data_IF_754753134272
#
_entry.id   IF_754753134272
#
_cell.length_a   1.000
_cell.length_b   1.000
_cell.length_c   1.000
_cell.angle_alpha   90.00
_cell.angle_beta   90.00
_cell.angle_gamma   90.00
#
_symmetry.space_group_name_H-M   'P 1'
#
loop_
_entity.id
_entity.type
_entity.pdbx_description
1 polymer ?
#
# COMPACT_ATOMS: atom_id res chain seq x y z
N UNK A 1 -0.25 -34.82 42.60
CA UNK A 1 0.97 -34.49 43.10
C UNK A 1 1.39 -33.36 42.62
N UNK A 2 2.00 -32.31 43.12
CA UNK A 2 2.69 -30.89 42.85
C UNK A 2 4.34 -31.95 42.77
N UNK A 3 4.74 -31.83 41.68
CA UNK A 3 6.11 -31.96 41.36
C UNK A 3 7.26 -30.86 42.12
N UNK A 4 7.66 -31.38 42.96
CA UNK A 4 8.95 -29.67 43.48
C UNK A 4 10.21 -30.24 42.03
N UNK A 5 10.73 -29.32 41.85
CA UNK A 5 11.71 -29.49 41.01
C UNK A 5 12.85 -28.37 41.49
N UNK A 6 14.17 -28.62 41.56
CA UNK A 6 15.65 -28.02 42.32
C UNK A 6 16.15 -27.31 41.07
N UNK A 7 16.40 -25.55 41.37
CA UNK A 7 16.25 -24.77 40.19
C UNK A 7 17.80 -24.22 41.70
N UNK A 8 19.01 -23.53 40.03
CA UNK A 8 19.87 -22.92 41.04
C UNK A 8 19.78 -20.96 40.47
N UNK A 9 19.52 -20.17 41.91
CA UNK A 9 19.46 -19.18 41.30
C UNK A 9 20.80 -18.40 40.80
N UNK A 10 20.35 -17.54 39.17
CA UNK A 10 20.80 -17.22 38.98
C UNK A 10 22.01 -15.74 39.26
N UNK A 11 21.18 -15.26 40.59
CA UNK A 11 21.87 -14.26 41.22
C UNK A 11 22.89 -14.69 42.23
N UNK A 12 22.62 -15.32 43.35
CA UNK A 12 23.30 -15.91 44.48
C UNK A 12 23.80 -17.43 44.54
N UNK A 13 24.14 -18.09 43.14
CA UNK A 13 24.10 -19.51 43.02
C UNK A 13 23.62 -20.62 43.92
N UNK A 14 22.54 -20.14 44.76
CA UNK A 14 22.27 -21.25 45.57
C UNK A 14 21.18 -21.90 45.04
N UNK A 15 21.10 -23.64 45.19
CA UNK A 15 19.92 -24.70 44.97
C UNK A 15 18.51 -24.27 46.15
N UNK A 16 17.65 -23.69 45.20
CA UNK A 16 16.22 -23.72 45.60
C UNK A 16 15.13 -24.61 45.49
N UNK A 17 13.98 -25.27 45.73
CA UNK A 17 12.99 -26.24 45.47
C UNK A 17 12.34 -25.54 44.90
N UNK A 18 11.21 -25.77 44.02
CA UNK A 18 9.75 -24.83 43.34
C UNK A 18 9.26 -25.70 42.98
N UNK A 19 7.52 -25.93 42.89
CA UNK A 19 6.38 -26.41 42.38
C UNK A 19 6.96 -26.01 40.79
N UNK A 20 6.60 -26.93 39.88
CA UNK A 20 6.87 -26.49 38.28
C UNK A 20 6.03 -25.59 37.81
N UNK A 21 6.17 -24.74 37.33
CA UNK A 21 4.84 -23.77 37.39
C UNK A 21 5.56 -23.04 35.62
N UNK A 22 4.54 -22.18 35.07
CA UNK A 22 5.07 -21.84 33.48
C UNK A 22 5.82 -20.53 33.84
N UNK A 23 6.37 -20.24 34.73
CA UNK A 23 7.71 -19.16 35.12
C UNK A 23 8.82 -20.18 34.94
N UNK A 24 10.44 -19.52 34.41
CA UNK A 24 10.93 -20.77 34.76
C UNK A 24 11.86 -19.77 36.23
N UNK A 25 12.19 -20.98 36.68
CA UNK A 25 12.70 -20.74 38.38
C UNK A 25 14.07 -20.33 38.20
N UNK A 26 14.29 -18.82 38.01
CA UNK A 26 15.85 -17.87 38.00
C UNK A 26 16.23 -17.61 38.95
N UNK A 27 15.10 -17.37 40.15
CA UNK A 27 15.36 -16.73 41.21
C UNK A 27 14.86 -17.79 42.26
N UNK A 28 15.93 -17.51 43.42
CA UNK A 28 15.26 -17.99 45.08
C UNK A 28 14.30 -17.13 45.45
N UNK A 29 14.09 -15.78 44.86
CA UNK A 29 13.44 -15.10 46.02
C UNK A 29 13.37 -13.66 45.85
N UNK A 30 12.58 -13.10 45.93
CA UNK A 30 12.21 -11.42 44.96
C UNK A 30 13.07 -10.55 44.96
N UNK A 31 14.00 -10.75 45.85
CA UNK A 31 15.08 -9.95 46.55
C UNK A 31 16.44 -10.34 45.53
N UNK A 32 16.53 -11.91 45.28
CA UNK A 32 17.35 -11.93 44.10
C UNK A 32 16.80 -11.67 42.96
N UNK A 33 15.98 -11.94 42.66
CA UNK A 33 15.24 -11.37 41.28
C UNK A 33 15.76 -9.65 41.25
N UNK A 34 15.35 -8.92 42.35
CA UNK A 34 15.43 -7.78 42.10
C UNK A 34 17.37 -6.92 42.49
N UNK A 35 17.73 -8.31 42.84
CA UNK A 35 19.19 -7.16 42.96
C UNK A 35 20.14 -8.11 41.42
N UNK A 36 19.67 -8.89 41.16
CA UNK A 36 19.96 -9.44 39.50
C UNK A 36 19.36 -8.67 38.27
N UNK A 37 18.25 -7.64 38.51
CA UNK A 37 18.09 -6.90 37.46
C UNK A 37 18.87 -5.28 38.25
N UNK A 38 19.81 -5.61 37.48
CA UNK A 38 20.77 -3.79 37.50
C UNK A 38 19.37 -2.77 37.23
N UNK A 39 18.87 -1.93 38.26
CA UNK A 39 18.06 -0.76 37.51
C UNK A 39 18.76 -0.63 36.31
N UNK A 40 17.76 -0.65 35.49
CA UNK A 40 18.07 0.22 34.06
C UNK A 40 18.96 1.73 34.43
N UNK A 41 19.83 2.24 34.24
CA UNK A 41 19.92 3.75 34.71
C UNK A 41 19.18 4.62 34.83
N UNK A 42 18.01 5.09 35.38
CA UNK A 42 17.38 6.16 35.77
C UNK A 42 18.67 7.71 35.66
N UNK A 43 18.31 7.75 34.13
CA UNK A 43 19.33 9.01 34.29
C UNK A 43 18.24 9.89 34.54
N UNK A 44 18.46 10.78 35.49
CA UNK A 44 17.46 11.47 36.28
C UNK A 44 17.70 12.80 35.61
N UNK A 45 17.16 13.48 35.08
CA UNK A 45 17.26 14.55 34.34
C UNK A 45 16.60 15.29 35.87
N UNK A 46 17.47 16.35 35.94
CA UNK A 46 17.40 17.80 37.46
C UNK A 46 16.66 18.15 36.42
N UNK A 47 15.21 18.85 37.07
CA UNK A 47 14.98 20.29 36.89
C UNK A 47 13.99 20.33 37.52
N UNK A 48 12.78 20.69 38.52
CA UNK A 48 11.67 21.34 38.78
C UNK A 48 11.12 22.61 38.13
N UNK A 49 12.29 22.97 37.39
CA UNK A 49 11.62 24.37 36.19
C UNK A 49 10.35 23.66 35.27
N UNK A 50 9.24 24.75 35.43
CA UNK A 50 8.25 24.74 34.38
C UNK A 50 8.84 24.88 33.08
N UNK A 51 8.65 24.06 32.23
CA UNK A 51 9.23 23.93 30.64
C UNK A 51 8.21 23.85 30.10
N UNK A 52 8.48 24.25 28.30
CA UNK A 52 7.58 23.79 27.24
C UNK A 52 7.57 22.36 27.15
N UNK A 53 7.00 21.52 26.60
CA UNK A 53 6.70 20.09 26.53
C UNK A 53 7.80 19.98 25.03
N UNK A 54 8.46 20.62 23.96
CA UNK A 54 9.20 21.23 23.58
C UNK A 54 11.00 21.11 23.76
N UNK A 55 11.31 21.78 25.21
CA UNK A 55 12.33 21.88 26.26
C UNK A 55 12.66 20.56 26.67
N UNK A 56 11.55 19.87 27.34
CA UNK A 56 11.46 18.47 27.77
C UNK A 56 12.22 17.88 26.58
N UNK A 57 11.54 17.32 25.49
CA UNK A 57 12.03 16.60 24.60
C UNK A 57 12.97 16.35 24.18
N UNK A 58 13.64 17.94 24.08
CA UNK A 58 15.23 18.10 23.59
C UNK A 58 15.90 17.55 24.51
N UNK A 59 15.95 18.03 25.77
CA UNK A 59 16.62 17.75 26.94
C UNK A 59 16.54 15.98 27.18
N UNK A 60 15.05 14.98 26.98
CA UNK A 60 15.17 13.90 27.06
C UNK A 60 16.36 13.46 26.19
N UNK A 61 15.77 14.06 24.41
CA UNK A 61 16.96 13.09 23.50
C UNK A 61 18.12 13.74 23.51
N UNK A 62 19.04 15.04 24.42
CA UNK A 62 20.37 15.13 24.69
C UNK A 62 20.87 14.06 25.61
N UNK A 63 19.84 14.12 26.58
CA UNK A 63 20.26 12.90 27.86
C UNK A 63 20.30 11.69 27.43
N UNK A 64 19.82 11.05 26.07
CA UNK A 64 19.61 9.67 25.54
C UNK A 64 18.52 8.83 26.73
N UNK A 65 17.95 9.65 26.88
CA UNK A 65 16.15 9.39 27.50
C UNK A 65 15.50 9.13 26.52
N UNK A 66 15.32 9.04 25.17
CA UNK A 66 14.68 8.56 24.35
C UNK A 66 14.87 7.36 23.85
N UNK A 67 13.64 6.51 24.12
CA UNK A 67 13.91 5.12 23.39
C UNK A 67 14.41 5.17 21.83
N UNK A 68 15.12 5.22 21.26
CA UNK A 68 15.53 4.76 19.94
C UNK A 68 14.12 4.41 19.19
N UNK A 69 13.78 5.43 18.00
CA UNK A 69 12.63 4.65 17.89
C UNK A 69 12.74 3.71 16.58
N UNK A 70 12.34 2.51 16.83
CA UNK A 70 12.87 1.57 16.19
C UNK A 70 12.13 1.76 14.48
N UNK A 71 12.94 2.38 13.88
CA UNK A 71 12.79 2.63 12.35
C UNK A 71 14.20 1.61 11.86
N UNK A 72 12.85 0.94 11.02
CA UNK A 72 13.26 -0.30 10.18
C UNK A 72 13.76 0.80 9.15
N UNK A 73 15.39 1.26 8.80
CA UNK A 73 15.72 1.72 7.84
C UNK A 73 15.39 1.80 7.05
N UNK A 74 15.07 2.78 5.82
CA UNK A 74 14.59 2.54 4.36
C UNK A 74 15.98 2.95 3.29
N UNK A 75 16.01 2.92 2.07
CA UNK A 75 16.48 3.27 1.18
C UNK A 75 16.27 4.85 0.38
N UNK A 76 16.58 5.52 1.86
CA UNK A 76 16.34 7.05 1.22
C UNK A 76 16.47 7.69 -0.12
N UNK A 77 17.65 7.16 -0.66
CA UNK A 77 17.38 7.82 -2.44
C UNK A 77 16.79 6.63 -3.13
N UNK A 78 15.47 5.92 -2.90
CA UNK A 78 14.57 5.24 -3.63
C UNK A 78 14.19 6.07 -4.52
N UNK A 79 13.88 7.29 -4.40
CA UNK A 79 13.35 8.59 -5.33
C UNK A 79 14.28 8.93 -6.25
N UNK A 80 15.71 8.81 -6.33
CA UNK A 80 16.55 9.48 -6.90
C UNK A 80 16.58 8.77 -8.44
N UNK A 81 16.77 7.68 -8.52
CA UNK A 81 16.77 6.94 -9.95
C UNK A 81 15.26 6.33 -10.47
N UNK A 82 15.06 6.81 -11.62
CA UNK A 82 13.59 6.40 -12.39
C UNK A 82 13.49 4.59 -12.53
N UNK A 83 12.78 3.82 -12.02
CA UNK A 83 12.59 2.73 -11.90
C UNK A 83 11.19 2.24 -12.43
N UNK A 84 10.52 1.25 -12.63
CA UNK A 84 9.24 1.22 -12.78
C UNK A 84 8.28 0.82 -11.40
N UNK A 85 9.20 0.40 -10.71
CA UNK A 85 8.81 0.46 -8.78
C UNK A 85 8.91 1.04 -8.33
N UNK A 86 9.81 2.63 -8.48
CA UNK A 86 9.87 3.82 -8.23
C UNK A 86 8.63 4.87 -9.08
N UNK A 87 8.32 4.21 -10.04
CA UNK A 87 6.85 5.46 -10.47
C UNK A 87 6.00 4.50 -10.09
N UNK A 88 5.61 3.41 -10.01
CA UNK A 88 4.62 2.72 -9.52
C UNK A 88 4.12 3.21 -8.09
N UNK A 89 5.33 3.42 -7.16
CA UNK A 89 5.16 3.57 -5.93
C UNK A 89 5.00 4.73 -5.56
N UNK A 90 5.19 5.77 -6.64
CA UNK A 90 5.19 7.60 -7.61
C UNK A 90 3.15 7.77 -7.24
N UNK A 91 2.92 6.42 -8.45
CA UNK A 91 1.52 6.48 -8.55
C UNK A 91 0.49 6.26 -7.40
N UNK A 92 1.18 5.22 -6.15
CA UNK A 92 0.55 4.98 -5.05
C UNK A 92 0.46 6.19 -4.48
N UNK A 93 1.64 7.03 -3.88
CA UNK A 93 2.08 7.86 -3.16
C UNK A 93 0.98 8.92 -4.07
N UNK A 94 0.74 9.20 -5.02
CA UNK A 94 -0.58 10.25 -5.57
C UNK A 94 -1.76 10.37 -5.67
N UNK A 95 -2.11 9.19 -5.56
CA UNK A 95 -3.70 8.39 -5.06
C UNK A 95 -3.81 8.40 -3.15
N UNK A 96 -3.13 7.16 -2.81
CA UNK A 96 -3.63 6.96 -1.43
C UNK A 96 -2.03 7.70 -0.32
N UNK A 97 -1.76 8.25 -1.02
CA UNK A 97 -0.18 8.73 0.04
C UNK A 97 -0.49 9.67 0.92
N UNK A 98 -0.09 10.53 2.14
CA UNK A 98 0.22 11.68 2.49
C UNK A 98 1.30 11.89 2.93
N UNK A 99 1.87 13.59 2.68
CA UNK A 99 3.13 14.21 2.68
C UNK A 99 2.55 15.23 4.13
N UNK A 100 3.12 14.84 5.16
CA UNK A 100 3.40 15.86 6.29
C UNK A 100 4.56 16.10 6.96
N UNK A 101 5.28 17.38 6.88
CA UNK A 101 7.05 17.62 7.28
C UNK A 101 7.35 16.64 6.41
N UNK A 102 8.21 15.91 7.04
CA UNK A 102 9.34 14.83 6.15
C UNK A 102 8.82 13.72 6.15
N UNK A 103 7.49 13.41 6.49
CA UNK A 103 6.95 11.98 6.44
C UNK A 103 5.88 11.86 5.73
N UNK A 104 5.90 10.55 4.99
CA UNK A 104 5.30 10.00 3.85
C UNK A 104 4.04 8.54 4.55
N UNK A 105 3.08 9.07 4.17
CA UNK A 105 1.64 7.84 4.74
C UNK A 105 1.72 6.71 3.33
N UNK A 106 0.92 5.87 3.95
CA UNK A 106 0.09 4.91 2.67
C UNK A 106 -0.33 4.45 3.67
N UNK A 107 -2.20 4.85 3.45
CA UNK A 107 -3.07 4.11 4.35
C UNK A 107 -3.86 3.03 3.16
N UNK A 108 -3.63 2.07 3.62
CA UNK A 108 -4.52 0.64 2.80
C UNK A 108 -5.35 0.09 3.92
N UNK A 109 -6.44 -0.79 3.07
CA UNK A 109 -7.22 -1.92 4.20
C UNK A 109 -6.50 -3.10 3.63
N UNK A 110 -5.52 -3.31 2.83
CA UNK A 110 -4.96 -4.14 1.79
C UNK A 110 -3.73 -4.23 2.43
N UNK A 111 -3.52 -6.00 3.11
CA UNK A 111 -2.05 -6.32 3.84
C UNK A 111 -1.07 -6.42 2.59
N UNK A 112 -1.88 -6.64 2.02
CA UNK A 112 -0.82 -7.12 0.96
C UNK A 112 -0.39 -5.85 0.04
N UNK A 113 -0.90 -4.98 0.08
CA UNK A 113 -0.28 -3.96 -0.89
C UNK A 113 0.69 -3.22 -0.04
N UNK A 114 0.18 -3.46 1.50
CA UNK A 114 1.49 -3.11 2.62
C UNK A 114 2.76 -3.55 2.42
N UNK A 115 2.69 -4.68 2.67
CA UNK A 115 4.05 -5.46 2.57
C UNK A 115 4.47 -5.86 1.38
N UNK A 116 4.07 -5.20 0.11
CA UNK A 116 4.40 -4.48 -1.20
C UNK A 116 5.30 -3.59 -0.87
N UNK A 117 4.64 -2.60 -0.66
CA UNK A 117 4.95 -1.28 -0.34
C UNK A 117 6.20 -1.53 0.31
N UNK A 118 6.70 -1.83 1.45
CA UNK A 118 7.69 -1.89 2.75
C UNK A 118 9.01 -3.01 1.72
N UNK A 119 8.19 -3.71 1.16
CA UNK A 119 9.75 -4.50 -0.10
C UNK A 119 10.01 -3.39 -1.02
N UNK A 120 9.35 -3.02 -1.56
CA UNK A 120 9.65 -1.66 -2.97
C UNK A 120 10.54 -1.00 -2.43
N UNK A 121 10.64 -0.30 -1.04
CA UNK A 121 10.95 0.33 -0.56
C UNK A 121 11.88 0.21 0.28
N UNK A 122 12.74 -1.43 0.55
CA UNK A 122 13.13 -1.96 1.16
C UNK A 122 13.23 -1.13 2.64
N UNK A 123 12.40 -1.66 3.41
CA UNK A 123 12.55 -1.00 4.85
C UNK A 123 10.98 -0.18 4.89
N UNK A 124 11.25 0.65 5.92
CA UNK A 124 9.98 1.48 6.66
C UNK A 124 9.28 0.54 7.24
N UNK A 125 8.37 1.78 8.31
CA UNK A 125 7.28 0.96 9.00
C UNK A 125 5.48 0.93 8.80
N UNK A 126 5.14 -0.26 9.37
CA UNK A 126 3.88 0.13 9.39
C UNK A 126 3.08 0.34 11.12
N UNK A 127 1.98 0.78 10.98
CA UNK A 127 1.33 0.64 12.04
C UNK A 127 -0.75 0.41 11.62
N UNK A 128 -1.20 -0.75 13.06
CA UNK A 128 -2.43 -0.45 12.34
C UNK A 128 -3.07 0.45 13.20
N UNK A 129 -4.22 0.76 12.05
CA UNK A 129 -5.22 2.30 12.76
C UNK A 129 -6.48 1.22 12.50
N UNK A 130 -7.30 2.02 13.52
CA UNK A 130 -8.98 1.62 13.47
C UNK A 130 -8.92 0.44 13.81
N UNK A 131 -8.80 -0.11 15.27
CA UNK A 131 -8.40 -1.43 16.04
C UNK A 131 -8.31 -2.72 14.50
N UNK A 132 -7.38 -2.25 13.91
CA UNK A 132 -6.70 -3.05 12.61
C UNK A 132 -7.45 -3.10 11.12
N UNK A 133 -8.00 -2.52 11.44
CA UNK A 133 -9.22 -2.10 9.88
C UNK A 133 -8.65 -1.40 8.61
N UNK A 134 -7.60 -0.61 9.47
CA UNK A 134 -6.36 -0.05 8.83
C UNK A 134 -5.47 -0.35 8.46
N UNK A 135 -4.09 -0.30 7.66
CA UNK A 135 -2.67 -0.36 7.89
C UNK A 135 -2.10 0.93 7.30
N UNK A 136 -1.72 1.34 8.15
CA UNK A 136 -0.61 2.80 7.68
C UNK A 136 0.70 2.21 7.82
N UNK A 137 1.65 2.10 5.99
CA UNK A 137 2.61 2.08 6.08
C UNK A 137 3.21 4.14 6.41
N UNK A 138 4.40 3.59 6.85
CA UNK A 138 5.13 5.02 6.91
C UNK A 138 6.67 5.26 6.84
N UNK A 139 7.26 6.04 6.35
CA UNK A 139 8.71 6.15 6.21
C UNK A 139 9.32 7.66 5.84
N UNK A 140 9.98 8.14 6.49
CA UNK A 140 10.18 9.55 7.18
C UNK A 140 12.12 9.74 6.59
N UNK A 141 11.70 11.04 5.51
CA UNK A 141 13.33 11.04 5.24
C UNK A 141 13.12 12.48 4.70
N UNK A 142 13.64 13.48 5.00
CA UNK A 142 13.94 14.96 4.61
C UNK A 142 14.43 15.05 3.10
N UNK A 143 15.29 13.84 2.46
CA UNK A 143 15.61 13.58 1.25
C UNK A 143 14.64 13.37 0.18
N UNK A 144 13.98 11.81 1.08
CA UNK A 144 12.86 11.57 0.21
C UNK A 144 11.74 12.87 0.16
N UNK A 145 11.58 13.52 1.22
CA UNK A 145 10.03 14.33 0.89
C UNK A 145 10.63 15.72 0.06
N UNK A 146 12.07 16.48 0.39
CA UNK A 146 12.09 16.96 -1.03
C UNK A 146 12.31 16.56 -2.45
N UNK A 147 12.92 15.23 -2.44
CA UNK A 147 12.10 14.61 -3.82
C UNK A 147 11.66 14.67 -4.36
N UNK A 148 10.66 14.16 -3.78
CA UNK A 148 9.02 13.77 -3.89
C UNK A 148 7.88 15.22 -4.73
N UNK A 149 8.73 16.44 -3.69
CA UNK A 149 8.32 17.72 -3.63
C UNK A 149 8.46 17.86 -5.01
N UNK A 150 9.75 17.65 -5.54
CA UNK A 150 10.40 18.45 -6.26
C UNK A 150 10.24 17.65 -7.81
N UNK A 151 9.61 16.43 -7.57
CA UNK A 151 8.41 15.72 -8.72
C UNK A 151 6.89 16.61 -8.78
N UNK A 152 6.60 16.76 -7.90
CA UNK A 152 5.57 17.71 -8.02
C UNK A 152 4.41 17.22 -6.84
N UNK A 153 4.63 16.66 -5.87
CA UNK A 153 3.93 16.17 -4.01
C UNK A 153 3.89 17.74 -3.50
N UNK A 154 2.30 17.72 -3.64
CA UNK A 154 2.00 18.89 -2.30
C UNK A 154 1.08 18.41 -1.15
N UNK A 155 1.23 19.04 0.05
CA UNK A 155 0.45 18.85 1.38
C UNK A 155 -1.39 18.88 0.64
N UNK A 156 -1.91 18.12 0.78
CA UNK A 156 -3.48 18.63 1.13
C UNK A 156 -3.50 18.71 -0.55
N UNK A 157 -3.05 17.65 -1.42
CA UNK A 157 -3.17 17.21 -2.76
C UNK A 157 -3.96 16.49 -3.25
N UNK A 158 -5.19 16.40 -2.75
CA UNK A 158 -5.75 15.56 -3.05
C UNK A 158 -7.10 16.21 -4.73
N UNK A 159 -7.13 17.71 -4.23
CA UNK A 159 -7.34 18.95 -5.17
C UNK A 159 -6.60 19.69 -6.37
N UNK A 160 -5.40 19.50 -5.90
CA UNK A 160 -4.35 20.53 -6.49
C UNK A 160 -3.03 19.98 -7.35
N UNK A 161 -3.07 18.48 -6.68
CA UNK A 161 -2.32 17.47 -7.52
C UNK A 161 -1.75 17.59 -8.93
N UNK A 162 -0.84 17.77 -9.14
CA UNK A 162 -1.03 17.57 -10.67
C UNK A 162 -0.30 16.20 -11.80
N UNK A 163 0.17 15.83 -12.52
CA UNK A 163 1.41 15.11 -13.01
C UNK A 163 2.64 14.98 -12.63
N UNK A 164 3.10 14.15 -12.02
CA UNK A 164 4.47 14.54 -11.58
C UNK A 164 5.92 14.92 -12.99
N UNK A 165 6.78 15.34 -12.88
CA UNK A 165 7.33 15.08 -13.23
C UNK A 165 8.14 13.93 -14.02
N UNK A 166 7.77 13.70 -15.28
CA UNK A 166 7.95 11.90 -15.37
C UNK A 166 7.60 11.55 -16.68
N UNK A 167 8.99 10.69 -17.09
CA UNK A 167 9.18 10.17 -18.63
C UNK A 167 8.40 9.32 -19.24
N UNK A 168 7.99 9.82 -20.47
CA UNK A 168 6.81 8.74 -20.75
C UNK A 168 6.83 7.22 -20.57
N UNK A 169 7.86 6.56 -20.48
CA UNK A 169 8.30 5.38 -20.21
C UNK A 169 7.52 4.72 -19.39
N UNK A 170 7.78 5.72 -18.41
CA UNK A 170 7.33 5.05 -16.62
C UNK A 170 5.75 5.78 -16.35
N UNK A 171 5.35 6.12 -17.82
CA UNK A 171 3.93 6.48 -17.32
C UNK A 171 2.86 4.93 -17.02
N UNK A 172 3.49 4.43 -17.66
CA UNK A 172 2.50 3.10 -17.64
C UNK A 172 2.84 2.38 -15.76
N UNK A 173 3.82 2.24 -15.37
CA UNK A 173 3.80 2.18 -14.46
C UNK A 173 3.32 3.31 -13.28
N UNK A 174 3.61 4.43 -13.25
CA UNK A 174 2.64 5.44 -12.64
C UNK A 174 1.38 5.46 -12.48
N UNK A 175 0.33 5.10 -13.67
CA UNK A 175 -0.79 4.81 -14.14
C UNK A 175 -1.33 3.62 -13.13
N UNK A 176 -0.73 2.55 -12.93
CA UNK A 176 -0.28 1.15 -12.34
C UNK A 176 -1.04 1.75 -11.03
N UNK A 177 0.12 2.55 -10.36
CA UNK A 177 0.09 2.74 -8.70
C UNK A 177 -1.00 3.70 -8.67
N UNK A 178 -1.40 4.73 -9.45
CA UNK A 178 -3.06 5.53 -9.57
C UNK A 178 -3.87 4.59 -9.29
N UNK A 179 -4.25 3.62 -10.63
CA UNK A 179 -4.77 2.59 -10.29
C UNK A 179 -4.99 1.51 -9.18
N UNK A 180 -3.87 1.35 -8.74
CA UNK A 180 -3.63 0.40 -7.42
C UNK A 180 -4.13 1.10 -6.46
N UNK A 181 -4.00 2.29 -6.12
CA UNK A 181 -5.15 3.09 -4.84
C UNK A 181 -6.01 3.37 -5.14
N UNK A 182 -6.61 4.04 -6.59
CA UNK A 182 -8.04 4.45 -6.00
C UNK A 182 -8.91 4.47 -7.65
N UNK A 183 -8.18 3.20 -7.98
CA UNK A 183 -8.60 2.59 -9.46
C UNK A 183 -9.79 1.19 -8.93
N UNK A 184 -9.87 0.28 -9.59
CA UNK A 184 -11.04 -0.75 -9.81
C UNK A 184 -10.36 -1.20 -11.26
N UNK A 185 -10.95 -2.72 -11.09
CA UNK A 185 -10.73 -3.66 -12.29
C UNK A 185 -11.72 -4.43 -11.96
N UNK A 186 -12.92 -4.37 -12.99
CA UNK A 186 -14.53 -4.87 -12.59
C UNK A 186 -14.12 -5.90 -13.80
N UNK A 187 -14.28 -7.46 -13.52
CA UNK A 187 -14.39 -8.58 -14.57
C UNK A 187 -15.96 -9.00 -14.13
N UNK A 188 -16.86 -8.71 -15.24
CA UNK A 188 -18.64 -9.10 -15.02
C UNK A 188 -18.77 -9.92 -15.85
N UNK A 189 -19.42 -10.84 -15.34
CA UNK A 189 -20.44 -12.18 -15.88
C UNK A 189 -20.66 -11.83 -17.09
N UNK A 190 -20.83 -12.68 -18.29
CA UNK A 190 -21.12 -12.30 -19.77
C UNK A 190 -22.43 -12.68 -19.11
N UNK A 191 -23.21 -11.66 -19.53
CA UNK A 191 -24.83 -11.68 -20.10
C UNK A 191 -25.78 -12.68 -20.68
N UNK A 192 -26.76 -13.48 -21.02
CA UNK A 192 -27.00 -14.36 -21.56
C UNK A 192 -26.63 -14.30 -23.34
N UNK A 193 -26.38 -13.34 -23.61
CA UNK A 193 -26.31 -12.95 -25.10
C UNK A 193 -24.69 -12.25 -25.54
N UNK A 194 -23.84 -12.74 -24.35
CA UNK A 194 -22.38 -12.33 -24.41
C UNK A 194 -21.70 -13.53 -24.76
N UNK A 195 -20.75 -13.57 -25.89
CA UNK A 195 -19.80 -14.80 -25.85
C UNK A 195 -18.76 -14.68 -24.49
N UNK A 196 -18.40 -13.50 -23.78
CA UNK A 196 -17.04 -13.24 -23.11
C UNK A 196 -17.99 -12.48 -21.98
N UNK A 197 -17.12 -12.66 -20.96
CA UNK A 197 -17.25 -11.63 -19.78
C UNK A 197 -16.86 -10.44 -20.40
N UNK A 198 -17.07 -8.91 -19.72
CA UNK A 198 -16.90 -7.91 -19.68
C UNK A 198 -16.22 -7.13 -18.80
N UNK A 199 -14.99 -6.39 -19.19
CA UNK A 199 -14.13 -5.77 -18.49
C UNK A 199 -14.18 -4.30 -18.41
N UNK A 200 -14.00 -3.91 -17.16
CA UNK A 200 -14.09 -2.31 -16.90
C UNK A 200 -12.79 -1.63 -16.09
N UNK A 201 -11.76 -1.40 -16.54
CA UNK A 201 -10.84 -0.65 -15.49
C UNK A 201 -11.76 1.12 -15.37
N UNK A 202 -11.67 1.53 -14.07
CA UNK A 202 -11.35 2.75 -13.24
C UNK A 202 -10.46 2.93 -12.64
N UNK A 203 -10.83 4.48 -12.74
CA UNK A 203 -9.67 5.59 -11.83
C UNK A 203 -10.58 6.57 -11.48
N UNK A 204 -10.72 7.44 -10.04
CA UNK A 204 -10.53 8.14 -9.50
C UNK A 204 -10.03 9.51 -9.33
N UNK A 205 -10.41 10.41 -9.38
CA UNK A 205 -9.77 11.87 -9.06
C UNK A 205 -10.58 13.03 -8.39
N UNK A 206 -10.54 13.46 -7.10
CA UNK A 206 -11.29 15.06 -7.20
C UNK A 206 -10.46 16.21 -7.74
N UNK A 207 -9.24 15.50 -8.34
CA UNK A 207 -7.89 17.20 -8.97
C UNK A 207 -8.60 17.21 -10.27
N UNK A 208 -8.93 18.19 -10.69
CA UNK A 208 -9.17 19.16 -12.36
C UNK A 208 -8.03 18.73 -13.10
N UNK A 209 -6.64 19.22 -12.21
CA UNK A 209 -5.70 19.47 -13.03
C UNK A 209 -5.22 17.50 -13.07
N UNK A 210 -4.97 16.90 -12.33
CA UNK A 210 -4.56 15.49 -12.35
C UNK A 210 -5.74 14.62 -13.52
N UNK A 211 -7.24 15.00 -13.65
CA UNK A 211 -7.75 14.24 -14.29
C UNK A 211 -7.60 15.21 -15.72
N UNK A 212 -7.10 16.48 -16.01
CA UNK A 212 -7.14 16.54 -17.61
C UNK A 212 -5.39 15.96 -18.15
N UNK A 213 -4.57 15.55 -17.13
CA UNK A 213 -3.41 15.10 -16.98
C UNK A 213 -3.46 13.42 -17.44
N UNK A 214 -4.42 12.91 -16.28
CA UNK A 214 -4.84 11.30 -17.03
C UNK A 214 -5.87 11.46 -18.51
N UNK A 215 -6.36 12.05 -18.72
CA UNK A 215 -7.36 12.39 -20.09
C UNK A 215 -5.78 12.49 -21.09
N UNK A 216 -5.32 13.48 -20.94
CA UNK A 216 -3.75 13.42 -22.17
C UNK A 216 -2.94 12.29 -22.16
N UNK A 217 -3.05 11.82 -21.16
CA UNK A 217 -1.61 10.66 -21.02
C UNK A 217 -2.27 9.40 -21.71
N UNK A 218 -3.73 9.12 -21.71
CA UNK A 218 -4.89 8.44 -21.82
C UNK A 218 -4.46 7.82 -23.27
N UNK A 219 -4.86 9.53 -24.26
CA UNK A 219 -5.28 10.14 -25.34
C UNK A 219 -3.78 9.42 -26.13
N UNK A 220 -2.66 10.11 -25.52
CA UNK A 220 -1.48 9.91 -26.17
C UNK A 220 -1.10 8.18 -26.49
N UNK A 221 -1.35 7.46 -25.63
CA UNK A 221 -1.49 6.18 -25.91
C UNK A 221 -2.53 5.46 -26.34
N UNK A 222 -3.42 6.31 -27.50
CA UNK A 222 -4.29 5.47 -27.91
C UNK A 222 -5.43 4.67 -27.14
N UNK A 223 -5.39 5.24 -25.71
CA UNK A 223 -6.48 4.91 -25.16
C UNK A 223 -7.31 5.27 -25.10
N UNK A 224 -8.79 4.30 -25.58
CA UNK A 224 -10.38 5.25 -25.73
C UNK A 224 -10.40 4.87 -23.98
N UNK A 225 -11.52 6.49 -23.54
CA UNK A 225 -11.86 6.45 -22.53
C UNK A 225 -12.78 7.28 -22.25
N UNK A 226 -14.11 7.14 -21.44
CA UNK A 226 -15.23 8.09 -20.91
C UNK A 226 -14.68 8.73 -19.28
N UNK A 227 -14.71 9.98 -19.28
CA UNK A 227 -14.78 10.78 -18.12
C UNK A 227 -16.77 11.12 -17.56
N UNK A 228 -16.65 10.52 -16.16
CA UNK A 228 -18.35 10.76 -15.82
C UNK A 228 -17.72 11.88 -14.59
N UNK A 229 -18.37 12.68 -14.68
CA UNK A 229 -18.86 13.20 -13.34
C UNK A 229 -19.55 13.24 -12.25
N UNK A 230 -19.35 12.99 -11.02
CA UNK A 230 -20.01 12.95 -10.03
C UNK A 230 -20.39 14.14 -9.22
N UNK A 231 -21.14 14.77 -9.01
CA UNK A 231 -21.78 16.02 -8.43
C UNK A 231 -21.42 15.08 -6.24
N UNK A 232 -20.85 15.85 -5.77
CA UNK A 232 -20.69 16.53 -4.42
C UNK A 232 -22.13 15.61 -3.64
N UNK A 233 -22.41 14.87 -2.72
CA UNK A 233 -23.55 14.54 -1.87
C UNK A 233 -23.25 15.88 -0.48
N UNK A 234 -22.56 16.83 -0.46
CA UNK A 234 -22.57 17.73 0.68
C UNK A 234 -21.85 18.91 0.25
N UNK A 235 -22.34 20.09 0.51
CA UNK A 235 -21.54 21.39 0.42
C UNK A 235 -20.56 21.35 1.36
N UNK A 236 -19.57 22.28 -0.40
CA UNK A 236 -18.04 22.07 0.12
C UNK A 236 -17.72 20.86 -0.20
N UNK A 237 -17.73 20.06 -0.59
CA UNK A 237 -17.20 19.13 -1.29
C UNK A 237 -16.68 18.69 -2.82
N UNK A 238 -15.61 18.95 -3.19
CA UNK A 238 -15.36 18.52 -4.87
C UNK A 238 -15.72 17.37 -5.47
N UNK A 239 -16.33 18.00 -6.38
CA UNK A 239 -17.01 16.25 -7.77
C UNK A 239 -15.59 15.99 -7.94
N UNK A 240 -15.96 14.55 -8.08
CA UNK A 240 -15.19 13.58 -8.66
C UNK A 240 -15.35 13.05 -10.07
N UNK A 241 -14.19 12.73 -10.71
CA UNK A 241 -14.06 12.45 -12.41
C UNK A 241 -13.84 11.65 -12.49
N UNK A 242 -14.25 10.20 -12.92
CA UNK A 242 -14.51 8.68 -12.80
C UNK A 242 -13.90 8.51 -14.36
N UNK A 243 -12.69 8.13 -14.55
CA UNK A 243 -12.01 7.45 -16.00
C UNK A 243 -12.93 6.51 -16.01
N UNK A 244 -13.13 5.85 -17.17
CA UNK A 244 -13.95 4.45 -17.13
C UNK A 244 -12.87 3.68 -19.00
N UNK A 245 -12.49 2.52 -18.79
CA UNK A 245 -12.17 2.22 -20.05
C UNK A 245 -12.81 0.77 -19.75
N UNK A 246 -13.46 0.64 -21.03
CA UNK A 246 -13.82 -0.51 -21.49
C UNK A 246 -14.15 -1.39 -22.74
N UNK A 247 -13.34 -0.30 -23.76
CA UNK A 247 -13.57 -0.83 -25.02
C UNK A 247 -12.30 -1.83 -25.12
N UNK A 248 -12.54 -2.88 -25.58
CA UNK A 248 -12.06 -4.38 -26.07
C UNK A 248 -10.21 -3.68 -26.58
N UNK A 249 -10.03 -3.08 -27.51
CA UNK A 249 -8.75 -2.47 -28.67
C UNK A 249 -8.20 -1.51 -27.07
N UNK A 250 -8.96 -0.56 -26.39
CA UNK A 250 -8.13 0.22 -25.33
C UNK A 250 -7.78 -0.48 -24.04
N UNK A 251 -8.83 -1.28 -23.84
CA UNK A 251 -8.28 -2.34 -22.46
C UNK A 251 -7.01 -3.16 -23.04
N UNK A 252 -7.03 -3.83 -24.48
CA UNK A 252 -5.45 -4.85 -24.51
C UNK A 252 -4.64 -3.47 -24.82
N UNK A 253 -4.59 -2.73 -24.83
CA UNK A 253 -3.46 -0.98 -25.09
C UNK A 253 -3.13 -0.72 -23.49
N UNK A 254 -3.84 -0.75 -22.31
CA UNK A 254 -3.88 -0.17 -21.27
C UNK A 254 -3.54 -1.60 -20.94
N UNK A 255 -3.42 -2.85 -21.14
CA UNK A 255 -3.15 -3.82 -20.31
C UNK A 255 -1.30 -4.01 -20.68
N UNK A 256 -1.02 -3.73 -21.76
CA UNK A 256 0.37 -3.71 -22.03
C UNK A 256 1.07 -2.86 -21.66
N UNK A 257 0.39 -1.36 -21.53
CA UNK A 257 1.35 -0.21 -20.82
C UNK A 257 1.37 -0.47 -19.49
N UNK A 258 0.34 -1.47 -18.57
CA UNK A 258 0.43 -1.32 -16.79
C UNK A 258 1.07 -2.90 -17.27
N UNK A 259 1.33 -3.82 -17.64
CA UNK A 259 2.17 -4.78 -17.23
C UNK A 259 2.98 -5.25 -18.46
N UNK A 260 3.69 -4.29 -18.89
CA UNK A 260 4.84 -4.64 -19.99
C UNK A 260 5.36 -6.28 -19.93
N UNK A 261 5.57 -6.73 -18.46
CA UNK A 261 6.11 -7.77 -18.14
C UNK A 261 5.63 -8.74 -16.96
N UNK A 262 5.92 -9.73 -16.36
CA UNK A 262 5.39 -10.13 -15.25
C UNK A 262 5.99 -9.75 -13.87
N UNK A 263 7.11 -9.36 -13.99
CA UNK A 263 7.62 -8.85 -12.85
C UNK A 263 7.64 -7.78 -12.50
N UNK A 264 6.22 -7.03 -12.26
CA UNK A 264 6.01 -5.81 -11.78
C UNK A 264 4.90 -5.80 -10.73
N UNK A 265 5.49 -4.42 -9.63
CA UNK A 265 4.64 -4.33 -8.55
C UNK A 265 3.42 -4.16 -9.05
N UNK A 266 2.15 -4.66 -8.20
CA UNK A 266 1.50 -4.74 -8.53
C UNK A 266 0.00 -5.20 -7.58
N UNK A 267 -1.19 -4.57 -7.77
CA UNK A 267 -2.04 -5.27 -6.46
C UNK A 267 -2.70 -6.27 -7.31
N UNK A 268 -2.51 -7.62 -6.73
CA UNK A 268 -3.08 -8.91 -7.36
C UNK A 268 -4.26 -8.90 -8.02
N UNK A 269 -5.46 -8.47 -6.62
CA UNK A 269 -6.46 -8.26 -6.71
C UNK A 269 -7.17 -7.49 -8.27
N UNK A 270 -6.11 -6.52 -8.68
CA UNK A 270 -6.31 -5.88 -9.72
C UNK A 270 -5.82 -6.47 -10.99
N UNK A 271 -5.11 -7.08 -10.65
CA UNK A 271 -4.02 -7.83 -12.48
C UNK A 271 -4.89 -9.02 -12.14
N UNK A 272 -5.54 -9.71 -11.37
CA UNK A 272 -5.95 -11.26 -11.79
C UNK A 272 -7.17 -11.31 -12.66
N UNK A 273 -8.07 -10.45 -12.15
CA UNK A 273 -9.58 -10.43 -13.47
C UNK A 273 -9.19 -9.61 -14.88
N UNK A 274 -7.90 -8.89 -14.98
CA UNK A 274 -7.39 -8.42 -16.22
C UNK A 274 -6.81 -9.48 -17.14
N UNK A 275 -5.95 -10.23 -16.18
CA UNK A 275 -4.99 -11.25 -16.90
C UNK A 275 -6.31 -12.57 -17.47
N UNK A 276 -6.89 -12.66 -16.45
CA UNK A 276 -8.43 -13.88 -17.37
C UNK A 276 -8.98 -13.27 -18.44
N UNK A 277 -9.29 -11.85 -18.23
CA UNK A 277 -9.86 -11.38 -19.04
C UNK A 277 -9.02 -11.51 -21.07
N UNK A 278 -7.65 -10.99 -20.75
CA UNK A 278 -6.54 -11.00 -21.62
C UNK A 278 -6.63 -12.83 -22.29
N UNK A 279 -6.95 -13.88 -20.90
CA UNK A 279 -6.40 -14.97 -21.68
C UNK A 279 -7.69 -15.96 -22.37
N UNK A 280 -9.02 -14.98 -22.20
CA UNK A 280 -10.20 -15.09 -23.08
C UNK A 280 -10.72 -14.93 -24.47
N UNK A 281 -10.18 -15.75 -25.27
CA UNK A 281 -10.81 -15.71 -26.98
C UNK A 281 -11.70 -14.92 -27.07
N UNK A 282 -11.93 -13.63 -28.15
CA UNK A 282 -13.25 -12.89 -28.12
C UNK A 282 -13.28 -12.71 -29.61
N UNK A 283 -14.35 -13.10 -30.65
CA UNK A 283 -14.57 -13.07 -32.03
C UNK A 283 -14.15 -11.46 -32.07
N UNK A 284 -14.09 -11.82 -33.24
CA UNK A 284 -13.87 -10.10 -34.05
C UNK A 284 -15.04 -9.93 -33.74
N UNK A 285 -15.47 -8.18 -33.98
CA UNK A 285 -16.46 -7.49 -33.88
C UNK A 285 -17.01 -7.81 -35.23
N UNK A 286 -18.26 -8.59 -35.93
CA UNK A 286 -18.85 -8.64 -36.98
C UNK A 286 -19.67 -9.84 -36.52
N UNK A 287 -21.20 -9.66 -37.42
CA UNK A 287 -22.00 -10.09 -36.98
C UNK A 287 -21.87 -12.10 -37.67
N UNK A 288 -22.08 -12.46 -36.26
CA UNK A 288 -21.69 -14.35 -36.02
C UNK A 288 -22.08 -14.93 -37.48
N UNK A 289 -21.37 -15.70 -37.93
CA UNK A 289 -21.25 -16.00 -38.53
C UNK A 289 -22.34 -18.08 -38.03
N UNK A 290 -23.36 -18.31 -38.74
CA UNK A 290 -24.07 -19.29 -37.87
C UNK A 290 -23.35 -20.71 -37.86
N UNK A 291 -21.86 -20.59 -37.92
CA UNK A 291 -21.22 -21.89 -37.09
C UNK A 291 -20.60 -22.20 -36.21
N UNK A 292 -20.39 -20.94 -35.12
CA UNK A 292 -20.18 -20.53 -33.82
C UNK A 292 -21.13 -20.89 -32.58
N UNK A 293 -22.20 -21.46 -32.88
CA UNK A 293 -22.90 -21.14 -32.34
C UNK A 293 -23.22 -22.48 -31.65
N UNK A 294 -22.40 -23.33 -32.26
CA UNK A 294 -22.75 -25.14 -32.22
C UNK A 294 -21.58 -25.86 -31.22
N UNK A 295 -20.52 -25.02 -30.75
CA UNK A 295 -19.35 -25.88 -30.10
C UNK A 295 -19.04 -25.27 -28.72
N UNK A 296 -19.79 -23.88 -28.21
CA UNK A 296 -18.89 -23.15 -27.00
C UNK A 296 -20.41 -23.93 -25.78
N UNK A 297 -21.32 -24.49 -26.24
CA UNK A 297 -22.39 -24.77 -24.83
C UNK A 297 -21.45 -25.61 -23.77
N UNK A 298 -20.56 -26.66 -23.73
CA UNK A 298 -20.40 -27.48 -23.11
C UNK A 298 -19.12 -26.99 -22.59
N UNK A 299 -18.33 -26.53 -22.53
CA UNK A 299 -16.85 -25.96 -22.17
C UNK A 299 -16.74 -25.01 -21.31
N UNK A 300 -17.45 -23.86 -21.00
CA UNK A 300 -17.42 -22.87 -20.34
C UNK A 300 -18.28 -22.56 -19.01
N UNK A 301 -19.33 -23.79 -18.89
CA UNK A 301 -19.69 -24.28 -17.69
C UNK A 301 -19.22 -24.45 -16.18
N UNK A 302 -18.13 -25.10 -16.46
CA UNK A 302 -16.85 -25.83 -15.43
C UNK A 302 -16.08 -24.44 -14.92
N UNK A 303 -15.68 -23.93 -15.57
CA UNK A 303 -14.84 -22.99 -15.25
C UNK A 303 -15.23 -22.33 -14.10
N UNK A 304 -16.50 -21.96 -14.33
CA UNK A 304 -16.72 -20.19 -13.29
C UNK A 304 -17.82 -21.02 -11.46
N UNK A 305 -17.63 -22.75 -11.44
CA UNK A 305 -17.70 -23.00 -9.95
C UNK A 305 -16.42 -23.13 -8.83
N UNK A 306 -15.79 -22.69 -9.64
CA UNK A 306 -14.20 -22.92 -8.48
C UNK A 306 -13.52 -21.34 -7.92
N UNK A 307 -14.14 -20.33 -8.07
CA UNK A 307 -14.08 -18.59 -7.59
C UNK A 307 -14.88 -18.80 -6.25
N UNK A 308 -15.14 -19.32 -5.14
CA UNK A 308 -15.44 -18.70 -4.26
C UNK A 308 -14.87 -19.05 -3.20
N UNK A 309 -14.18 -17.75 -2.81
CA UNK A 309 -13.36 -17.87 -1.23
C UNK A 309 -13.37 -15.85 -1.19
#
# INVERSE_FOLDING_TARGET
>A
MRTMIDYTCQHCGETYQRIKGNTPGKYCSRHCGAMANKPSQHLVIPDNQLMSARTLARRRKAAGLTKPINTNPFNEKFFDTWTDEMAWLLGLIWSDGCLYGNTIDISTKDFQLAELVLAVIDGGTYALKNNGEHIRVHFSSKHTADRLRSLGLTEHKSLTIGWPIIEAEYEGAFLRGLIDGDGSVLLRQARANQQAPDLTVQLVTASTILRDKIRDCLTRHDIAHTIQKREPQKAGWSPLYKFVVTRQDALKRLYTMLYPDEHRPCLHRKRAPYEIWMKIERPRTGRPSAAFVKSTSNKNKQAYRMIRF
#
